data_IF_070277906571
#
_entry.id   IF_070277906571
#
_cell.length_a   1.000
_cell.length_b   1.000
_cell.length_c   1.000
_cell.angle_alpha   90.00
_cell.angle_beta   90.00
_cell.angle_gamma   90.00
#
_symmetry.space_group_name_H-M   'P 1'
#
loop_
_entity.id
_entity.type
_entity.pdbx_description
1 polymer ?
#
# COMPACT_ATOMS: atom_id res chain seq x y z
N UNK A 1 12.99 -7.58 -5.31
CA UNK A 1 11.91 -6.27 -4.48
C UNK A 1 10.82 -6.74 -4.65
N UNK A 2 9.95 -6.69 -4.08
CA UNK A 2 8.74 -7.19 -3.41
C UNK A 2 8.02 -6.20 -4.47
N UNK A 3 8.04 -5.90 -5.54
CA UNK A 3 7.26 -4.71 -5.83
C UNK A 3 7.74 -4.56 -7.59
N UNK A 4 6.39 -4.74 -8.34
CA UNK A 4 6.70 -4.79 -9.81
C UNK A 4 6.58 -3.33 -10.15
N UNK A 5 6.61 -2.17 -11.13
CA UNK A 5 6.08 -1.59 -11.88
C UNK A 5 6.29 -1.39 -13.12
N UNK A 6 5.30 -1.05 -14.67
CA UNK A 6 4.89 -1.23 -15.66
C UNK A 6 4.45 0.01 -15.69
N UNK A 7 4.13 0.13 -17.40
CA UNK A 7 3.58 1.18 -17.97
C UNK A 7 3.00 0.62 -19.27
N UNK A 8 1.51 0.50 -19.42
CA UNK A 8 1.29 0.02 -20.28
C UNK A 8 0.84 1.11 -21.48
N UNK A 9 0.67 1.17 -22.69
CA UNK A 9 0.58 2.11 -23.69
C UNK A 9 -1.23 2.17 -23.86
N UNK A 10 -1.74 2.95 -24.00
CA UNK A 10 -3.20 3.10 -23.91
C UNK A 10 -3.63 4.46 -25.07
N UNK A 11 -4.46 4.80 -25.01
CA UNK A 11 -4.99 5.77 -26.57
C UNK A 11 -4.20 6.75 -26.36
N UNK A 12 -4.01 7.76 -27.36
CA UNK A 12 -4.00 9.06 -27.75
C UNK A 12 -2.37 8.98 -27.22
N UNK A 13 -1.17 8.24 -27.30
CA UNK A 13 -0.12 7.85 -26.97
C UNK A 13 -0.02 8.37 -24.93
N UNK A 14 -0.94 8.27 -24.07
CA UNK A 14 -1.52 7.81 -22.97
C UNK A 14 -0.78 6.85 -22.63
N UNK A 15 -0.05 6.68 -21.32
CA UNK A 15 0.28 5.42 -20.32
C UNK A 15 -0.77 4.89 -19.28
N UNK A 16 -0.49 4.02 -18.90
CA UNK A 16 -1.10 3.77 -17.50
C UNK A 16 0.36 3.05 -16.53
N UNK A 17 0.06 3.60 -15.44
CA UNK A 17 1.34 3.32 -14.42
C UNK A 17 0.40 2.15 -13.79
N UNK A 18 1.26 0.71 -13.62
CA UNK A 18 0.91 -0.07 -13.22
C UNK A 18 1.68 -0.14 -12.07
N UNK A 19 1.43 -0.40 -10.58
CA UNK A 19 2.05 -1.07 -9.73
C UNK A 19 1.58 -2.28 -9.12
N UNK A 20 2.40 -2.96 -8.87
CA UNK A 20 1.90 -4.48 -8.23
C UNK A 20 2.96 -5.37 -7.25
N UNK A 21 1.95 -5.03 -5.94
CA UNK A 21 2.65 -5.56 -4.63
C UNK A 21 3.00 -7.29 -5.32
N UNK A 22 4.29 -7.58 -5.13
CA UNK A 22 4.93 -8.89 -5.52
C UNK A 22 5.50 -9.55 -3.91
N UNK A 23 4.50 -9.78 -2.95
CA UNK A 23 5.37 -10.45 -1.70
C UNK A 23 4.48 -11.69 -1.95
N UNK A 24 3.84 -12.52 -2.40
CA UNK A 24 2.95 -13.20 -2.07
C UNK A 24 2.73 -14.59 -0.94
N UNK A 25 4.21 -14.48 -0.38
CA UNK A 25 4.66 -15.72 0.47
C UNK A 25 3.98 -15.17 2.09
N UNK A 26 4.26 -13.32 1.93
CA UNK A 26 3.68 -13.07 3.12
C UNK A 26 2.24 -12.39 2.75
N UNK A 27 1.73 -12.77 1.71
CA UNK A 27 0.10 -11.86 1.50
C UNK A 27 0.25 -10.98 0.62
N UNK A 28 1.26 -10.63 0.08
CA UNK A 28 1.66 -8.62 0.36
C UNK A 28 1.68 -8.17 1.19
N UNK A 29 2.33 -8.42 2.21
CA UNK A 29 2.89 -7.59 3.10
C UNK A 29 3.64 -6.23 3.04
N UNK A 30 3.13 -5.03 3.44
CA UNK A 30 4.05 -3.84 3.44
C UNK A 30 5.66 -4.05 3.74
N UNK A 31 6.21 -3.92 3.51
CA UNK A 31 7.76 -3.84 3.85
C UNK A 31 8.19 -2.13 3.78
N UNK A 32 8.98 -1.62 4.91
CA UNK A 32 9.27 -0.29 4.38
C UNK A 32 9.95 -0.18 3.34
N UNK A 33 11.25 -1.16 2.61
CA UNK A 33 11.37 -0.72 1.10
C UNK A 33 10.61 -0.28 -0.09
N UNK A 34 9.08 -1.10 -0.20
CA UNK A 34 7.88 -1.33 -0.58
C UNK A 34 7.33 0.23 -0.67
N UNK A 35 7.29 0.41 0.93
CA UNK A 35 6.34 2.07 0.95
C UNK A 35 7.42 2.88 0.14
N UNK A 36 8.68 2.95 0.68
CA UNK A 36 9.54 3.53 0.19
C UNK A 36 9.41 4.25 -1.33
N UNK A 37 9.66 3.12 -2.22
CA UNK A 37 9.46 2.54 -3.81
C UNK A 37 8.15 3.16 -4.22
N UNK A 38 7.30 2.56 -3.89
CA UNK A 38 6.08 2.76 -4.22
C UNK A 38 5.95 4.61 -3.93
N UNK A 39 6.03 5.37 -2.89
CA UNK A 39 5.87 6.41 -2.80
C UNK A 39 7.00 7.81 -3.77
N UNK A 40 8.31 7.03 -4.22
CA UNK A 40 8.84 7.04 -5.45
C UNK A 40 8.38 7.15 -6.98
N UNK A 41 8.00 6.33 -7.08
CA UNK A 41 7.14 5.81 -8.06
C UNK A 41 5.84 7.05 -8.09
N UNK A 42 5.33 6.76 -7.16
CA UNK A 42 3.97 7.60 -7.37
C UNK A 42 4.66 9.23 -7.51
N UNK A 43 5.29 9.57 -6.78
CA UNK A 43 5.88 10.82 -7.44
C UNK A 43 6.23 10.81 -8.56
N UNK A 44 6.71 10.53 -9.22
CA UNK A 44 7.52 10.25 -10.62
C UNK A 44 6.16 10.39 -11.59
N UNK A 45 5.24 9.42 -11.23
CA UNK A 45 3.46 9.35 -12.42
C UNK A 45 3.44 10.77 -11.65
N UNK A 46 2.56 11.54 -10.84
CA UNK A 46 1.97 12.21 -10.84
C UNK A 46 2.63 12.92 -12.05
N UNK A 47 3.85 13.68 -11.68
CA UNK A 47 4.97 14.77 -12.48
C UNK A 47 4.88 14.56 -14.37
N UNK A 48 4.31 13.17 -14.48
CA UNK A 48 4.11 12.89 -16.07
C UNK A 48 3.00 13.17 -16.53
N UNK A 49 3.28 13.35 -17.48
CA UNK A 49 1.92 14.09 -18.05
C UNK A 49 1.19 12.99 -19.01
N UNK A 50 2.04 12.00 -19.31
CA UNK A 50 1.32 11.09 -20.25
C UNK A 50 1.02 9.91 -19.66
N UNK A 51 1.35 9.93 -18.30
CA UNK A 51 0.76 8.99 -17.04
C UNK A 51 -0.51 9.61 -17.21
N UNK A 52 -1.93 8.72 -17.60
CA UNK A 52 -2.92 9.49 -17.28
C UNK A 52 -4.15 8.90 -16.28
N UNK A 53 -3.62 7.73 -15.79
CA UNK A 53 -4.04 7.17 -14.52
C UNK A 53 -3.04 6.15 -13.72
N UNK A 54 -3.45 5.57 -12.92
CA UNK A 54 -2.44 4.90 -12.15
C UNK A 54 -3.31 3.49 -11.48
N UNK A 55 -2.92 1.99 -11.70
CA UNK A 55 -3.43 1.30 -10.86
C UNK A 55 -2.60 0.40 -9.69
N UNK A 56 -3.26 0.27 -8.94
CA UNK A 56 -2.29 -0.57 -8.16
C UNK A 56 -3.25 -1.62 -7.52
N UNK A 57 -2.11 -2.88 -7.40
CA UNK A 57 -2.97 -4.36 -7.35
C UNK A 57 -1.81 -5.08 -6.64
N UNK A 58 -2.16 -6.10 -6.16
CA UNK A 58 -1.82 -7.15 -5.84
C UNK A 58 -1.73 -8.39 -6.75
N UNK A 59 -0.16 -9.23 -6.15
CA UNK A 59 0.10 -10.14 -7.37
C UNK A 59 -0.64 -11.59 -6.74
N UNK A 60 -0.47 -12.81 -7.01
CA UNK A 60 -1.18 -13.71 -6.63
C UNK A 60 -2.59 -14.22 -6.34
N UNK A 61 -2.99 -14.94 -6.05
CA UNK A 61 -4.79 -15.20 -5.83
C UNK A 61 -5.04 -14.80 -4.43
N UNK A 62 -4.55 -14.99 -3.47
CA UNK A 62 -5.07 -14.93 -1.83
C UNK A 62 -4.85 -13.21 -1.50
N UNK A 63 -4.34 -12.66 -1.38
CA UNK A 63 -4.69 -11.13 -1.34
C UNK A 63 -4.15 -9.91 -2.34
N UNK A 64 -4.90 -8.58 -2.34
CA UNK A 64 -3.82 -7.59 -2.37
C UNK A 64 -2.92 -6.98 -0.92
N UNK A 65 -3.21 -7.17 -0.07
CA UNK A 65 -2.14 -6.75 0.93
C UNK A 65 -2.88 -7.00 2.29
N UNK A 66 -2.52 -7.94 3.32
CA UNK A 66 -2.71 -8.03 4.53
C UNK A 66 -2.32 -7.09 5.37
N UNK A 67 -1.74 -5.96 5.03
CA UNK A 67 -1.05 -4.83 5.97
C UNK A 67 0.34 -4.51 6.10
N UNK A 68 0.84 -3.99 7.34
CA UNK A 68 2.31 -3.57 7.15
C UNK A 68 2.97 -5.17 7.37
N UNK A 69 4.46 -5.71 7.11
CA UNK A 69 5.33 -6.24 7.89
C UNK A 69 5.88 -5.71 9.32
N UNK A 70 4.93 -6.04 10.26
CA UNK A 70 5.35 -5.69 11.85
C UNK A 70 6.05 -6.91 12.32
N UNK A 71 6.56 -8.16 11.32
CA UNK A 71 7.71 -9.38 11.99
C UNK A 71 9.19 -8.30 12.51
N UNK A 72 9.43 -7.51 11.65
CA UNK A 72 10.41 -6.70 11.58
C UNK A 72 10.02 -5.82 13.14
N UNK A 73 9.43 -4.86 12.87
CA UNK A 73 8.58 -4.00 14.16
C UNK A 73 8.88 -4.66 15.14
N UNK A 74 8.16 -5.89 15.75
CA UNK A 74 8.45 -6.27 17.07
C UNK A 74 9.56 -6.72 17.56
N UNK A 75 10.65 -7.24 16.35
CA UNK A 75 11.64 -7.61 16.74
C UNK A 75 12.92 -6.16 17.18
N UNK A 76 12.58 -5.31 16.33
CA UNK A 76 13.29 -4.16 17.12
C UNK A 76 12.59 -3.33 18.31
N UNK A 77 11.73 -3.73 18.80
CA UNK A 77 10.74 -3.24 20.41
C UNK A 77 11.36 -3.91 21.24
N UNK A 78 11.38 -5.56 20.40
CA UNK A 78 12.06 -6.44 22.20
C UNK A 78 13.12 -6.15 22.15
N UNK A 79 13.94 -5.69 21.26
CA UNK A 79 15.75 -5.06 21.63
C UNK A 79 15.63 -3.82 22.26
N UNK A 80 14.71 -3.24 22.08
CA UNK A 80 14.77 -1.73 22.89
C UNK A 80 14.04 -1.43 23.68
N UNK A 81 13.20 -2.14 24.22
CA UNK A 81 12.05 -2.15 25.29
C UNK A 81 12.24 -0.37 25.99
N UNK A 82 11.14 -0.17 26.15
CA UNK A 82 10.21 0.95 26.47
C UNK A 82 10.70 1.88 25.86
N UNK A 83 11.57 2.19 24.41
CA UNK A 83 11.61 3.07 23.15
C UNK A 83 10.83 3.16 21.86
N UNK A 84 11.20 3.99 21.18
CA UNK A 84 10.37 4.06 19.57
C UNK A 84 11.68 3.36 19.23
N UNK A 85 11.75 2.15 18.37
CA UNK A 85 12.79 2.26 17.58
C UNK A 85 12.54 3.00 16.60
N UNK A 86 13.89 3.66 15.56
CA UNK A 86 13.49 4.45 14.81
C UNK A 86 13.25 3.68 13.65
N UNK A 87 13.23 2.29 13.07
CA UNK A 87 12.77 1.77 12.27
C UNK A 87 11.23 1.82 11.53
N UNK A 88 10.37 1.47 13.63
CA UNK A 88 8.94 1.73 13.44
C UNK A 88 8.40 3.10 13.31
N UNK A 89 9.68 4.07 14.07
CA UNK A 89 8.88 5.61 13.54
C UNK A 89 9.12 6.07 11.75
N UNK A 90 10.07 5.70 11.16
CA UNK A 90 10.20 5.76 9.62
C UNK A 90 9.37 4.91 8.84
N UNK A 91 8.91 3.88 9.59
CA UNK A 91 7.83 2.61 8.66
C UNK A 91 6.60 3.46 8.83
N UNK A 92 5.74 3.91 10.25
CA UNK A 92 4.76 4.58 10.08
C UNK A 92 4.58 6.01 9.29
N UNK A 93 5.60 6.79 9.42
CA UNK A 93 5.68 7.70 8.82
C UNK A 93 5.66 7.83 7.47
N UNK A 94 6.32 7.25 6.79
CA UNK A 94 6.47 6.90 5.41
C UNK A 94 5.11 6.47 4.81
N UNK A 95 4.88 5.60 5.59
CA UNK A 95 3.98 4.39 5.30
C UNK A 95 2.06 5.58 5.41
N UNK A 96 1.97 6.82 6.63
CA UNK A 96 1.04 7.14 6.73
C UNK A 96 1.28 8.22 4.98
N UNK A 97 2.50 9.18 4.81
CA UNK A 97 2.82 9.60 3.86
C UNK A 97 2.64 9.28 2.33
N UNK A 98 2.49 7.80 1.97
CA UNK A 98 2.23 7.11 0.92
C UNK A 98 0.88 7.31 1.02
N UNK A 99 -0.04 6.68 2.40
CA UNK A 99 -1.61 6.74 2.25
C UNK A 99 -2.27 8.22 1.89
N UNK A 100 -1.93 9.45 2.05
CA UNK A 100 -1.52 10.86 2.18
C UNK A 100 -1.42 11.07 0.66
N UNK A 101 -0.12 10.19 0.13
CA UNK A 101 -0.24 10.47 -1.43
C UNK A 101 -1.12 10.07 -2.29
N UNK A 102 -1.49 8.82 -1.94
CA UNK A 102 -2.68 7.95 -2.89
C UNK A 102 -4.23 8.61 -2.96
N UNK A 103 -4.17 9.12 -1.64
CA UNK A 103 -5.66 9.94 -1.32
C UNK A 103 -5.57 11.45 -2.35
N UNK A 104 -4.78 11.70 -1.93
CA UNK A 104 -3.81 13.51 -2.71
C UNK A 104 -4.19 13.37 -4.21
N UNK A 105 -3.65 11.87 -5.16
CA UNK A 105 -2.91 12.06 -6.16
C UNK A 105 -3.73 13.11 -7.27
N UNK A 106 -2.84 13.04 -7.78
CA UNK A 106 -3.27 14.19 -9.06
C UNK A 106 -4.08 13.43 -10.25
N UNK A 107 -3.99 12.25 -10.17
CA UNK A 107 -4.72 11.58 -11.41
C UNK A 107 -5.59 10.32 -10.96
N UNK A 108 -6.59 9.62 -11.89
CA UNK A 108 -7.62 8.79 -11.17
C UNK A 108 -6.40 7.78 -10.91
N UNK A 109 -6.72 6.98 -9.62
CA UNK A 109 -6.07 6.15 -8.76
C UNK A 109 -6.66 5.40 -8.35
N UNK A 110 -6.70 3.89 -9.29
CA UNK A 110 -7.59 2.85 -9.31
C UNK A 110 -6.47 1.64 -8.28
N UNK A 111 -7.25 0.85 -7.13
CA UNK A 111 -7.01 0.16 -6.14
C UNK A 111 -7.91 -1.11 -6.82
N UNK A 112 -7.16 -2.30 -7.01
CA UNK A 112 -7.86 -2.91 -7.35
C UNK A 112 -7.27 -4.08 -5.88
N UNK A 113 -8.59 -4.25 -5.34
CA UNK A 113 -7.87 -4.66 -4.22
C UNK A 113 -9.06 -6.56 -3.92
N UNK A 114 -8.56 -7.32 -4.42
CA UNK A 114 -8.65 -9.13 -4.19
C UNK A 114 -8.07 -9.39 -2.93
N UNK A 115 -8.95 -10.66 -2.83
CA UNK A 115 -8.50 -11.57 -1.38
C UNK A 115 -8.39 -10.70 -0.08
N UNK A 116 -7.44 -10.77 0.80
CA UNK A 116 -6.59 -10.50 2.08
C UNK A 116 -7.08 -8.83 1.46
N UNK A 117 -7.19 -7.76 2.61
CA UNK A 117 -7.30 -6.35 2.72
C UNK A 117 -7.54 -6.07 3.80
N UNK A 118 -6.22 -6.07 4.66
CA UNK A 118 -6.20 -6.08 6.61
C UNK A 118 -5.08 -4.59 6.41
N UNK A 119 -5.57 -3.81 7.26
CA UNK A 119 -4.50 -3.27 7.96
C UNK A 119 -3.82 -1.91 7.05
N UNK A 120 -2.76 -1.95 6.72
CA UNK A 120 -1.94 -0.84 6.01
C UNK A 120 -2.28 -1.37 4.51
N UNK A 121 -2.61 -2.42 4.44
CA UNK A 121 -3.66 -2.84 3.03
C UNK A 121 -4.70 -2.00 2.90
N UNK A 122 -5.65 -1.89 3.83
CA UNK A 122 -6.85 -0.93 3.74
C UNK A 122 -6.31 -0.03 3.79
N UNK A 123 -5.49 0.81 4.09
CA UNK A 123 -4.70 2.37 4.06
C UNK A 123 -4.83 2.56 2.38
N UNK A 124 -3.91 1.93 1.64
CA UNK A 124 -3.95 2.09 0.55
C UNK A 124 -4.89 1.90 -0.38
N UNK A 125 -6.38 1.11 -0.34
CA UNK A 125 -7.08 1.14 -1.09
C UNK A 125 -7.71 2.12 -0.87
N UNK A 126 -8.35 2.31 0.52
CA UNK A 126 -9.02 3.89 1.09
C UNK A 126 -8.67 4.78 0.23
N UNK A 127 -7.32 5.39 0.12
CA UNK A 127 -7.65 5.96 0.24
C UNK A 127 -7.25 6.29 -1.67
N UNK A 128 -7.67 5.54 -2.92
CA UNK A 128 -7.25 5.19 -4.00
C UNK A 128 -8.85 5.96 -4.19
N UNK A 129 -9.06 7.07 -5.07
CA UNK A 129 -10.43 7.52 -5.74
C UNK A 129 -11.61 6.20 -6.52
N UNK A 130 -10.69 5.50 -7.28
CA UNK A 130 -11.53 4.29 -7.43
C UNK A 130 -10.83 3.11 -6.85
N UNK A 131 -12.23 1.87 -6.09
CA UNK A 131 -11.31 1.10 -5.41
C UNK A 131 -12.27 -0.32 -5.85
N UNK A 132 -11.83 -1.13 -6.42
CA UNK A 132 -12.34 -2.10 -7.10
C UNK A 132 -12.04 -3.48 -5.96
N UNK A 133 -13.31 -4.17 -5.83
CA UNK A 133 -13.56 -5.18 -5.21
C UNK A 133 -13.87 -5.98 -5.89
N UNK A 134 -13.40 -7.70 -5.45
CA UNK A 134 -13.71 -8.60 -5.72
C UNK A 134 -14.76 -9.99 -5.29
N UNK A 135 -15.84 -10.86 -5.31
CA UNK A 135 -16.04 -11.55 -4.40
C UNK A 135 -15.39 -12.20 -3.40
N UNK A 136 -14.09 -12.36 -3.81
CA UNK A 136 -12.84 -12.78 -2.88
C UNK A 136 -12.10 -12.25 -1.56
N UNK A 137 -12.70 -10.84 -2.01
CA UNK A 137 -12.09 -9.73 -1.18
C UNK A 137 -12.57 -9.82 0.41
N UNK A 138 -12.17 -9.65 1.54
CA UNK A 138 -12.07 -9.65 2.94
C UNK A 138 -11.22 -8.67 3.72
N UNK A 139 -11.89 -7.72 3.80
CA UNK A 139 -11.61 -6.31 4.12
C UNK A 139 -11.77 -6.35 5.72
N UNK A 140 -10.69 -5.59 6.40
CA UNK A 140 -10.43 -5.76 7.63
C UNK A 140 -9.78 -4.57 8.37
N UNK A 141 -9.24 -4.20 9.32
CA UNK A 141 -8.46 -3.63 10.35
C UNK A 141 -8.59 -4.41 11.89
N UNK A 142 -7.88 -5.65 11.83
CA UNK A 142 -7.45 -6.66 12.78
C UNK A 142 -6.08 -5.89 13.88
N UNK A 143 -6.08 -4.54 13.97
CA UNK A 143 -4.64 -4.30 14.98
C UNK A 143 -5.48 -4.45 16.35
N UNK A 144 -6.74 -4.55 16.52
CA UNK A 144 -6.70 -4.72 18.25
C UNK A 144 -6.25 -5.99 18.44
N UNK A 145 -5.73 -7.05 17.39
CA UNK A 145 -5.38 -8.30 17.56
C UNK A 145 -3.78 -8.37 17.70
N UNK A 146 -3.07 -7.17 17.84
CA UNK A 146 -1.59 -7.01 17.94
C UNK A 146 -1.61 -6.04 18.99
N UNK A 147 -2.38 -5.39 19.78
CA UNK A 147 -2.26 -4.14 20.44
C UNK A 147 -2.54 -2.83 19.80
N UNK A 148 -2.60 -2.99 18.72
CA UNK A 148 -2.64 -1.50 18.28
C UNK A 148 -3.75 -1.13 17.82
N UNK A 149 -4.43 0.02 17.35
CA UNK A 149 -5.79 0.50 16.53
C UNK A 149 -5.70 0.95 15.57
N UNK A 150 -7.25 0.85 14.64
CA UNK A 150 -7.08 0.91 13.30
C UNK A 150 -6.65 2.21 12.79
N UNK A 151 -5.75 2.26 12.14
CA UNK A 151 -5.04 3.70 11.80
C UNK A 151 -5.26 4.11 10.04
N UNK A 152 -4.17 4.48 9.60
CA UNK A 152 -4.20 4.07 7.70
C UNK A 152 -5.26 5.47 7.25
N UNK A 153 -5.50 5.91 8.50
CA UNK A 153 -6.86 6.89 7.78
C UNK A 153 -8.38 5.72 8.23
N UNK A 154 -8.69 4.85 8.79
CA UNK A 154 -9.64 3.82 8.67
C UNK A 154 -10.56 3.87 9.39
N UNK A 155 -10.83 5.43 10.03
CA UNK A 155 -11.51 6.11 10.74
C UNK A 155 -12.34 7.08 10.02
N UNK A 156 -11.65 7.65 8.50
CA UNK A 156 -12.07 8.78 7.87
C UNK A 156 -12.65 8.88 6.61
N UNK A 157 -12.60 6.86 6.16
CA UNK A 157 -12.94 6.50 4.60
C UNK A 157 -14.62 5.79 4.75
#
# INVERSE_FOLDING_TARGET
MNLQFEERPSLHGYRIGIASLDAEKSLNALSLPMIEALDERLKAWAEDPTIACVMLRGNGPKAFCAGGDVVQLVHQCREHPGEVPPLARRFFADEYRLDYRIHTFPKPFICWAHGHVLGGGMGLMQGAGIRIVTPSSRLGMPEINIGLYPDVGGSWF
#
